data_IF_990705814106
#
_entry.id   IF_990705814106
#
_cell.length_a   1.000
_cell.length_b   1.000
_cell.length_c   1.000
_cell.angle_alpha   90.00
_cell.angle_beta   90.00
_cell.angle_gamma   90.00
#
_symmetry.space_group_name_H-M   'P 1'
#
loop_
_entity.id
_entity.type
_entity.pdbx_description
1 polymer ?
#
# COMPACT_ATOMS: atom_id res chain seq x y z
N UNK A 1 -8.80 15.99 1.04
CA UNK A 1 -8.58 14.98 0.07
C UNK A 1 -7.07 15.21 -0.45
N UNK A 2 -6.11 14.31 -0.02
CA UNK A 2 -4.62 14.16 -0.06
C UNK A 2 -4.37 13.34 -0.41
N UNK A 3 -3.75 13.27 -1.87
CA UNK A 3 -3.70 12.02 -2.44
C UNK A 3 -1.97 12.01 -2.91
N UNK A 4 -1.05 10.89 -2.88
CA UNK A 4 0.35 10.82 -2.66
C UNK A 4 0.91 9.80 -3.39
N UNK A 5 1.58 9.61 -3.82
CA UNK A 5 2.78 8.73 -4.41
C UNK A 5 3.65 8.08 -4.01
N UNK A 6 4.22 7.27 -3.39
CA UNK A 6 5.46 6.03 -2.60
C UNK A 6 5.76 5.13 -3.77
N UNK A 7 7.18 4.94 -3.96
CA UNK A 7 7.91 3.54 -4.59
C UNK A 7 8.25 3.19 -3.30
N UNK A 8 7.46 1.78 -3.06
CA UNK A 8 7.29 1.37 -2.21
C UNK A 8 8.76 0.26 -1.79
N UNK A 9 9.90 0.40 -3.17
CA UNK A 9 10.65 -1.02 -3.55
C UNK A 9 10.28 -2.28 -3.28
N UNK A 10 9.73 -2.59 -2.62
CA UNK A 10 8.81 -4.07 -1.81
C UNK A 10 7.90 -3.82 -1.04
N UNK A 11 6.74 -4.79 -1.03
CA UNK A 11 6.13 -4.80 -0.38
C UNK A 11 5.76 -6.46 -0.34
N UNK A 12 6.54 -7.19 -1.01
CA UNK A 12 6.57 -8.61 -0.59
C UNK A 12 6.25 -9.42 0.23
N UNK A 13 6.46 -8.94 1.93
CA UNK A 13 6.40 -9.39 3.20
C UNK A 13 5.40 -8.45 4.18
N UNK A 14 4.59 -9.21 5.01
CA UNK A 14 3.81 -8.63 6.23
C UNK A 14 4.75 -7.73 6.96
N UNK A 15 6.15 -7.54 7.26
CA UNK A 15 7.28 -6.70 7.73
C UNK A 15 6.97 -5.67 6.69
N UNK A 16 7.00 -5.58 5.10
CA UNK A 16 7.16 -4.38 4.76
C UNK A 16 6.14 -3.19 4.70
N UNK A 17 4.84 -4.12 4.81
CA UNK A 17 3.49 -3.69 4.71
C UNK A 17 3.67 -3.06 6.15
N UNK A 18 4.01 -2.99 7.55
CA UNK A 18 4.02 -3.20 8.72
C UNK A 18 4.72 -1.68 8.97
N UNK A 19 5.76 -1.72 8.19
CA UNK A 19 6.36 -0.49 7.97
C UNK A 19 5.96 0.67 6.99
N UNK A 20 5.63 0.41 5.69
CA UNK A 20 4.62 0.98 5.40
C UNK A 20 3.52 1.91 6.32
N UNK A 21 3.07 1.16 6.33
CA UNK A 21 1.72 1.29 7.49
C UNK A 21 2.19 2.36 8.65
N UNK A 22 3.34 2.29 9.50
CA UNK A 22 4.29 2.70 10.47
C UNK A 22 4.69 4.21 9.60
N UNK A 23 5.12 4.54 8.78
CA UNK A 23 5.50 5.85 8.00
C UNK A 23 4.23 6.43 7.53
N UNK A 24 3.36 6.50 6.72
CA UNK A 24 1.72 6.35 6.63
C UNK A 24 1.46 7.19 7.29
N UNK A 25 1.41 6.72 9.00
CA UNK A 25 0.94 7.61 10.07
C UNK A 25 1.60 8.81 10.26
N UNK A 26 2.57 9.01 9.85
CA UNK A 26 3.35 10.16 10.20
C UNK A 26 3.02 11.36 9.38
N UNK A 27 2.25 11.03 8.15
CA UNK A 27 2.27 11.63 6.96
C UNK A 27 0.35 12.58 6.83
N UNK A 28 -0.26 13.53 6.53
CA UNK A 28 -1.51 13.42 6.48
C UNK A 28 -1.76 13.11 4.92
N UNK A 29 -2.98 12.35 4.81
CA UNK A 29 -2.93 11.38 3.33
C UNK A 29 -4.63 11.11 3.59
N UNK A 30 -4.97 10.79 2.43
CA UNK A 30 -6.55 10.19 2.57
C UNK A 30 -6.27 8.62 1.22
N UNK A 31 -5.60 9.33 0.05
CA UNK A 31 -5.03 7.72 -0.52
C UNK A 31 -3.00 8.19 -0.95
N UNK A 32 -2.98 6.90 -1.43
CA UNK A 32 -1.81 6.51 -1.42
C UNK A 32 -1.06 6.02 -2.44
N UNK A 33 -0.95 6.33 -3.99
CA UNK A 33 -0.94 5.32 -4.78
C UNK A 33 0.91 5.00 -4.63
N UNK A 34 0.89 3.50 -4.88
CA UNK A 34 2.06 2.93 -4.44
C UNK A 34 2.52 1.55 -5.75
N UNK A 35 3.76 2.26 -6.00
CA UNK A 35 4.56 1.38 -7.27
C UNK A 35 5.48 0.60 -6.77
N UNK A 36 6.63 0.09 -7.37
CA UNK A 36 7.10 -1.54 -7.24
C UNK A 36 6.67 -2.48 -6.19
N UNK A 37 5.87 -2.41 -5.84
CA UNK A 37 5.61 -3.29 -4.54
C UNK A 37 5.70 -5.17 -4.75
N UNK A 38 6.17 -5.75 -5.65
CA UNK A 38 6.62 -6.39 -6.50
C UNK A 38 6.12 -8.00 -5.27
N UNK A 39 4.65 -7.83 -5.63
CA UNK A 39 3.78 -8.44 -4.78
C UNK A 39 3.29 -9.56 -5.56
N UNK A 40 4.13 -11.13 -5.39
CA UNK A 40 3.38 -11.95 -7.03
C UNK A 40 1.55 -12.64 -6.69
N UNK A 41 1.22 -12.15 -5.35
CA UNK A 41 -0.31 -12.63 -4.97
C UNK A 41 -0.83 -11.22 -4.49
N UNK A 42 -2.07 -11.16 -5.26
CA UNK A 42 -2.91 -10.15 -5.22
C UNK A 42 -3.55 -9.75 -3.50
N UNK A 43 -3.10 -9.34 -2.62
CA UNK A 43 -3.76 -8.90 -1.17
C UNK A 43 -4.52 -7.74 -1.05
N UNK A 44 -5.78 -7.98 -0.27
CA UNK A 44 -6.37 -7.28 0.40
C UNK A 44 -6.64 -7.14 1.97
N UNK A 45 -6.03 -6.29 2.74
CA UNK A 45 -5.88 -5.93 4.20
C UNK A 45 -7.13 -4.37 4.44
N UNK A 46 -8.01 -4.81 5.27
CA UNK A 46 -8.86 -4.01 6.09
C UNK A 46 -7.76 -3.90 7.47
N UNK A 47 -7.73 -2.53 7.96
CA UNK A 47 -7.30 -2.42 9.45
C UNK A 47 -8.09 -2.04 10.24
N UNK A 48 -7.87 -2.31 11.58
CA UNK A 48 -8.84 -1.82 12.58
C UNK A 48 -8.93 -0.22 12.55
N UNK A 49 -7.82 0.48 11.90
CA UNK A 49 -7.50 1.78 12.37
C UNK A 49 -8.45 2.63 10.76
N UNK A 50 -9.11 1.64 10.45
CA UNK A 50 -9.87 2.03 9.48
C UNK A 50 -9.19 2.17 7.69
N UNK A 51 -8.00 2.11 7.71
CA UNK A 51 -7.58 1.97 5.91
C UNK A 51 -7.84 0.52 5.38
N UNK A 52 -7.33 0.66 4.24
CA UNK A 52 -7.26 -0.15 3.40
C UNK A 52 -6.70 0.03 2.40
N UNK A 53 -5.64 -1.74 2.08
CA UNK A 53 -4.83 -1.80 1.36
C UNK A 53 -4.96 -3.01 0.52
N UNK A 54 -4.80 -2.18 -1.08
CA UNK A 54 -5.49 -3.29 -2.10
C UNK A 54 -3.95 -3.60 -2.90
N UNK A 55 -2.99 -4.27 -2.96
CA UNK A 55 -1.74 -5.00 -3.85
C UNK A 55 -2.58 -5.86 -4.81
N UNK A 56 -2.12 -5.04 -6.03
CA UNK A 56 -1.84 -5.35 -7.28
C UNK A 56 -0.88 -6.73 -7.57
N UNK A 57 -0.60 -7.41 -8.47
CA UNK A 57 0.38 -8.64 -8.91
C UNK A 57 1.30 -7.18 -9.41
N UNK A 58 2.92 -8.43 -9.12
CA UNK A 58 3.90 -8.07 -10.19
C UNK A 58 3.73 -8.83 -10.94
N UNK A 59 4.63 -8.41 -12.73
CA UNK A 59 4.64 -9.74 -13.59
C UNK A 59 5.69 -10.62 -13.15
N UNK A 60 5.33 -12.07 -14.26
CA UNK A 60 6.31 -13.16 -13.80
C UNK A 60 7.85 -13.39 -13.60
N UNK A 61 8.37 -11.52 -13.72
CA UNK A 61 9.94 -11.58 -13.26
C UNK A 61 9.81 -10.90 -11.72
N UNK A 62 8.85 -10.52 -10.89
CA UNK A 62 8.49 -9.91 -9.92
C UNK A 62 8.85 -8.35 -10.04
N UNK A 63 8.72 -8.24 -11.22
CA UNK A 63 9.31 -6.33 -11.66
C UNK A 63 7.30 -5.86 -11.72
N UNK A 64 7.79 -4.55 -10.87
CA UNK A 64 6.59 -3.28 -10.88
C UNK A 64 5.42 -3.96 -9.67
N UNK A 65 4.52 -3.97 -10.42
CA UNK A 65 3.31 -3.72 -9.32
C UNK A 65 2.49 -2.64 -8.72
N UNK A 66 1.45 -2.59 -8.96
CA UNK A 66 0.32 -1.36 -8.48
C UNK A 66 -0.11 -1.35 -7.33
N UNK A 67 -0.32 -0.37 -6.27
CA UNK A 67 -0.97 -0.70 -4.63
C UNK A 67 -1.87 0.74 -4.76
N UNK A 68 -2.63 0.55 -3.95
CA UNK A 68 -3.38 1.76 -3.55
C UNK A 68 -3.47 1.28 -1.68
N UNK A 69 -3.07 2.17 -1.02
CA UNK A 69 -3.70 2.65 0.20
C UNK A 69 -4.68 3.54 0.64
N UNK A 70 -5.88 3.27 0.85
CA UNK A 70 -6.86 4.18 1.14
C UNK A 70 -7.35 4.85 2.60
N UNK A 71 -7.51 5.74 3.11
CA UNK A 71 -8.02 5.83 4.51
C UNK A 71 -9.16 6.10 5.04
N UNK A 72 -9.83 5.19 5.01
CA UNK A 72 -11.44 5.47 5.60
C UNK A 72 -11.50 6.52 6.90
N UNK A 73 -11.55 7.64 6.30
CA UNK A 73 -11.39 8.17 7.41
C UNK A 73 -12.81 9.80 6.87
N UNK A 74 -13.63 8.65 6.64
CA UNK A 74 -15.05 9.82 6.31
C UNK A 74 -16.17 8.70 6.21
N UNK A 75 -17.59 9.07 6.86
CA UNK A 75 -18.73 8.24 7.20
C UNK A 75 -19.38 7.84 5.71
#
# INVERSE_FOLDING_TARGET
MTICTYNARTLASEASVEDLMMQARKIKYDVIGLTETRRHHALHAAYDSGEELFLGTCDSRGVGGVSVLVKRTWP
#
